data_IF_096895820568
#
_entry.id   IF_096895820568
#
_cell.length_a   1.000
_cell.length_b   1.000
_cell.length_c   1.000
_cell.angle_alpha   90.00
_cell.angle_beta   90.00
_cell.angle_gamma   90.00
#
_symmetry.space_group_name_H-M   'P 1'
#
loop_
_entity.id
_entity.type
_entity.pdbx_description
1 polymer ?
#
# COMPACT_ATOMS: atom_id res chain seq x y z
N UNK A 1 5.67 0.13 21.65
CA UNK A 1 4.91 -0.33 20.53
C UNK A 1 5.16 -1.54 19.43
N UNK A 2 4.08 -2.53 19.34
CA UNK A 2 4.37 -3.13 18.29
C UNK A 2 3.81 -2.84 17.32
N UNK A 3 4.30 -2.08 16.50
CA UNK A 3 3.79 -1.24 15.21
C UNK A 3 2.76 -2.48 14.17
N UNK A 4 1.79 -2.19 13.41
CA UNK A 4 1.22 -2.34 12.84
C UNK A 4 1.56 -2.03 11.32
N UNK A 5 1.25 -3.19 10.27
CA UNK A 5 1.00 -2.71 9.13
C UNK A 5 0.60 -1.42 8.70
N UNK A 6 -0.14 -0.60 8.95
CA UNK A 6 -0.41 0.61 8.93
C UNK A 6 0.03 1.54 9.44
N UNK A 7 0.92 1.28 10.65
CA UNK A 7 1.60 2.36 11.22
C UNK A 7 2.58 2.48 10.46
N UNK A 8 3.44 1.20 9.64
CA UNK A 8 4.43 1.39 8.99
C UNK A 8 3.85 1.78 7.46
N UNK A 9 2.89 1.46 7.31
CA UNK A 9 2.67 2.18 5.77
C UNK A 9 2.75 4.04 5.76
N UNK A 10 1.88 4.27 7.09
CA UNK A 10 1.81 5.59 7.29
C UNK A 10 3.38 6.42 7.58
N UNK A 11 4.22 5.16 8.06
CA UNK A 11 5.93 5.92 7.75
C UNK A 11 5.97 6.09 6.51
N UNK A 12 6.08 5.20 5.68
CA UNK A 12 6.58 5.10 4.37
C UNK A 12 5.95 6.53 3.24
N UNK A 13 4.33 6.48 3.79
CA UNK A 13 4.01 7.55 3.19
C UNK A 13 4.76 9.42 3.53
N UNK A 14 4.87 8.98 4.72
CA UNK A 14 5.74 10.48 5.08
C UNK A 14 7.25 10.39 4.74
N UNK A 15 7.41 9.41 4.51
CA UNK A 15 9.18 9.82 3.66
C UNK A 15 9.17 9.89 1.99
N UNK A 16 7.96 9.38 1.81
CA UNK A 16 7.86 9.68 -0.03
C UNK A 16 7.06 10.75 0.10
N UNK A 17 6.78 11.43 0.73
CA UNK A 17 6.58 12.79 0.57
C UNK A 17 7.65 13.60 0.84
N UNK A 18 8.47 13.52 1.84
CA UNK A 18 9.62 14.02 2.12
C UNK A 18 10.57 13.76 0.97
N UNK A 19 10.64 12.80 0.12
CA UNK A 19 11.57 12.91 -1.28
C UNK A 19 10.96 13.34 -1.75
N UNK A 20 9.85 13.31 -2.47
CA UNK A 20 9.45 14.18 -3.98
C UNK A 20 9.61 15.75 -3.37
N UNK A 21 9.92 16.22 -2.16
CA UNK A 21 10.10 17.85 -1.46
C UNK A 21 11.50 18.05 -1.49
N UNK A 22 12.43 17.21 -1.15
CA UNK A 22 13.88 17.21 -0.96
C UNK A 22 14.53 18.26 -2.06
N UNK A 23 15.68 19.03 -2.16
CA UNK A 23 16.47 19.02 -3.78
C UNK A 23 16.96 18.16 -4.47
N UNK A 24 17.23 17.04 -3.90
CA UNK A 24 18.19 16.02 -4.35
C UNK A 24 17.85 15.03 -5.03
N UNK A 25 16.33 15.10 -5.81
CA UNK A 25 15.51 14.63 -6.39
C UNK A 25 15.30 13.23 -7.38
N UNK A 26 16.43 14.08 -8.45
CA UNK A 26 16.38 12.62 -9.07
C UNK A 26 18.14 12.29 -9.83
N UNK A 27 19.41 13.60 -9.47
CA UNK A 27 20.95 12.92 -9.51
C UNK A 27 20.93 11.82 -8.75
N UNK A 28 20.31 11.68 -7.72
CA UNK A 28 20.94 10.27 -6.20
C UNK A 28 19.71 9.47 -6.55
N UNK A 29 18.71 9.42 -7.44
CA UNK A 29 18.06 8.79 -7.56
C UNK A 29 16.54 8.74 -6.50
N UNK A 30 16.92 10.09 -5.69
CA UNK A 30 15.25 10.38 -4.45
C UNK A 30 14.19 9.69 -5.35
N UNK A 31 13.33 10.06 -6.69
CA UNK A 31 12.45 9.39 -7.11
C UNK A 31 12.53 8.63 -7.00
N UNK A 32 12.96 7.51 -7.19
CA UNK A 32 12.83 6.11 -7.44
C UNK A 32 12.76 5.37 -6.01
N UNK A 33 13.64 6.00 -5.25
CA UNK A 33 13.26 5.34 -3.47
C UNK A 33 12.20 6.04 -3.26
N UNK A 34 11.15 7.18 -3.57
CA UNK A 34 10.10 7.55 -3.28
C UNK A 34 8.70 6.74 -4.19
N UNK A 35 9.01 6.54 -4.63
CA UNK A 35 8.18 5.43 -5.79
C UNK A 35 8.11 3.99 -5.26
N UNK A 36 9.08 3.50 -4.99
CA UNK A 36 9.50 2.37 -3.92
C UNK A 36 8.77 2.74 -2.87
N UNK A 37 9.27 3.54 -2.17
CA UNK A 37 8.28 3.62 -0.77
C UNK A 37 6.85 3.47 -0.88
N UNK A 38 6.30 4.23 -1.88
CA UNK A 38 4.35 4.40 -2.46
C UNK A 38 4.18 2.74 -2.24
N UNK A 39 5.17 2.12 -3.54
CA UNK A 39 4.46 0.98 -3.25
C UNK A 39 4.79 -0.37 -2.02
N UNK A 40 5.20 -0.17 -1.21
CA UNK A 40 5.53 -0.72 -0.37
C UNK A 40 4.04 -0.27 0.85
N UNK A 41 4.49 0.98 0.77
CA UNK A 41 3.44 1.57 1.62
C UNK A 41 1.83 0.97 1.58
N UNK A 42 1.56 1.06 0.30
CA UNK A 42 -0.06 0.72 -0.47
C UNK A 42 0.44 -0.82 -0.28
N UNK A 43 1.19 -1.62 -0.52
CA UNK A 43 1.33 -3.41 0.13
C UNK A 43 0.65 -3.44 1.44
N UNK A 44 1.44 -2.41 2.46
CA UNK A 44 1.02 -2.51 3.85
C UNK A 44 -0.47 -2.09 4.18
N UNK A 45 -0.88 -1.11 3.54
CA UNK A 45 -1.98 -0.55 3.56
C UNK A 45 -3.38 -1.78 3.41
N UNK A 46 -3.22 -1.85 1.92
CA UNK A 46 -3.75 -3.48 1.72
C UNK A 46 -3.59 -4.71 2.66
N UNK A 47 -2.61 -4.94 2.94
CA UNK A 47 -1.88 -5.93 3.86
C UNK A 47 -2.37 -5.81 5.01
N UNK A 48 -2.76 -4.50 6.00
CA UNK A 48 -3.41 -4.30 6.87
C UNK A 48 -4.60 -4.82 7.12
N UNK A 49 -5.95 -4.94 5.75
CA UNK A 49 -7.09 -4.80 6.20
C UNK A 49 -7.23 -6.50 6.17
N UNK A 50 -6.61 -7.11 5.33
CA UNK A 50 -6.36 -8.64 5.92
C UNK A 50 -6.28 -8.62 7.55
N UNK A 51 -5.49 -8.61 8.23
CA UNK A 51 -4.87 -8.63 9.16
C UNK A 51 -6.02 -8.38 10.35
N UNK A 52 -6.61 -6.58 10.01
CA UNK A 52 -7.22 -6.45 10.90
C UNK A 52 -9.15 -6.99 11.17
N UNK A 53 -9.54 -7.32 10.02
CA UNK A 53 -10.43 -8.09 9.41
C UNK A 53 -10.51 -9.32 9.71
N UNK A 54 -9.33 -10.08 10.08
CA UNK A 54 -8.84 -11.59 10.06
C UNK A 54 -9.27 -12.60 9.17
N UNK A 55 -9.39 -11.84 7.91
CA UNK A 55 -9.74 -12.15 6.60
C UNK A 55 -8.71 -13.44 6.20
N UNK A 56 -9.12 -14.38 5.33
CA UNK A 56 -8.09 -15.27 4.55
C UNK A 56 -7.36 -14.77 3.98
N UNK A 57 -5.97 -15.20 4.84
CA UNK A 57 -4.39 -14.55 4.31
C UNK A 57 -3.92 -16.25 3.44
N UNK A 58 -3.83 -16.56 2.82
CA UNK A 58 -2.83 -17.66 2.75
C UNK A 58 -1.93 -17.44 2.39
N UNK A 59 -0.53 -18.06 2.48
CA UNK A 59 0.74 -17.66 2.51
C UNK A 59 1.66 -17.00 1.23
N UNK A 60 0.50 -17.78 0.18
CA UNK A 60 1.63 -16.88 -1.32
C UNK A 60 0.90 -15.75 -1.66
N UNK A 61 -0.26 -15.58 -0.73
CA UNK A 61 -0.92 -13.73 -0.88
C UNK A 61 -0.21 -13.04 0.05
N UNK A 62 0.34 -13.34 1.07
CA UNK A 62 0.89 -12.75 2.31
C UNK A 62 2.44 -12.55 1.71
N UNK A 63 2.62 -13.30 1.42
CA UNK A 63 4.62 -13.04 0.32
C UNK A 63 4.34 -12.34 -0.52
N UNK A 64 3.41 -12.42 -1.42
CA UNK A 64 3.16 -11.50 -2.71
C UNK A 64 3.41 -10.52 -2.42
N UNK A 65 4.03 -9.81 -3.57
CA UNK A 65 4.14 -8.14 -3.70
C UNK A 65 3.49 -7.60 -4.55
N UNK A 66 2.22 -8.15 -5.36
CA UNK A 66 1.99 -8.66 -6.12
C UNK A 66 0.04 -7.67 -5.84
N UNK A 67 0.17 -5.68 -5.75
CA UNK A 67 -0.97 -5.20 -5.56
C UNK A 67 -2.39 -5.49 -5.71
N UNK A 68 -2.41 -5.56 -7.28
CA UNK A 68 -3.29 -6.02 -8.37
C UNK A 68 -3.86 -7.51 -7.24
N UNK A 69 -3.29 -8.78 -7.09
CA UNK A 69 -3.97 -9.76 -6.34
C UNK A 69 -4.23 -9.50 -5.05
N UNK A 70 -3.76 -8.80 -4.15
CA UNK A 70 -4.20 -7.81 -3.17
C UNK A 70 -5.68 -7.56 -2.70
N UNK A 71 -5.27 -6.36 -3.91
CA UNK A 71 -6.73 -5.80 -4.20
C UNK A 71 -8.23 -6.52 -4.55
N UNK A 72 -7.69 -7.80 -5.60
CA UNK A 72 -8.74 -8.53 -6.41
C UNK A 72 -9.36 -9.25 -5.17
N UNK A 73 -8.45 -9.90 -4.36
CA UNK A 73 -8.65 -10.51 -2.67
C UNK A 73 -10.29 -9.63 -1.67
N UNK A 74 -9.43 -8.47 -1.26
CA UNK A 74 -9.78 -7.38 -0.85
C UNK A 74 -11.62 -6.98 -1.49
N UNK A 75 -11.36 -6.80 -2.30
CA UNK A 75 -12.81 -6.50 -3.37
C UNK A 75 -14.07 -7.57 -3.13
N UNK A 76 -13.81 -8.98 -3.08
CA UNK A 76 -14.81 -10.04 -2.85
C UNK A 76 -15.40 -9.63 -1.23
N UNK A 77 -14.67 -8.74 0.03
CA UNK A 77 -15.03 -8.87 0.93
C UNK A 77 -15.78 -6.79 1.04
N UNK A 78 -15.02 -5.94 0.20
CA UNK A 78 -14.84 -4.74 0.45
C UNK A 78 -15.39 -4.07 -0.95
N UNK A 79 -16.67 -4.52 -1.70
CA UNK A 79 -16.34 -4.05 -3.09
C UNK A 79 -16.33 -2.61 -3.82
N UNK A 80 -16.44 -1.92 -2.80
CA UNK A 80 -16.26 -0.29 -3.11
C UNK A 80 -14.29 0.02 -3.16
N UNK A 81 -13.63 -1.02 -2.92
CA UNK A 81 -12.51 -1.12 -3.45
C UNK A 81 -11.80 -1.37 -4.27
N UNK A 82 -13.37 -1.62 -5.33
CA UNK A 82 -13.13 -1.92 -6.68
C UNK A 82 -12.61 -0.36 -7.44
N UNK A 83 -13.01 0.46 -6.98
CA UNK A 83 -12.39 2.10 -7.70
C UNK A 83 -10.96 2.25 -7.77
N UNK A 84 -10.05 1.46 -7.03
CA UNK A 84 -8.75 1.66 -6.34
C UNK A 84 -7.80 0.43 -7.62
N UNK A 85 -8.45 0.09 -8.38
CA UNK A 85 -7.56 -0.65 -9.49
C UNK A 85 -6.88 -0.27 -10.66
N UNK A 86 -7.03 1.17 -11.12
CA UNK A 86 -6.21 2.06 -11.74
C UNK A 86 -4.54 2.08 -10.87
N UNK A 87 -4.50 2.79 -9.67
CA UNK A 87 -4.05 3.05 -8.64
C UNK A 87 -2.96 2.33 -8.53
N UNK A 88 -3.82 0.62 -7.86
CA UNK A 88 -2.97 -0.41 -7.99
C UNK A 88 -2.16 -1.29 -9.01
N UNK A 89 -2.96 -1.25 -10.10
CA UNK A 89 -1.86 -1.28 -11.42
C UNK A 89 -0.64 -0.52 -11.65
N UNK A 90 -0.85 1.00 -11.88
CA UNK A 90 -0.13 1.68 -12.05
C UNK A 90 1.48 1.46 -10.86
N UNK A 91 0.73 1.19 -9.67
CA UNK A 91 2.06 1.27 -8.68
C UNK A 91 2.75 -0.31 -8.61
N UNK A 92 1.84 -1.07 -8.99
CA UNK A 92 2.36 -2.25 -9.16
C UNK A 92 4.12 -2.59 -10.18
N UNK A 93 3.84 -1.68 -11.18
CA UNK A 93 4.98 -2.10 -12.04
C UNK A 93 6.34 -1.54 -11.38
N UNK A 94 6.40 -0.41 -10.41
CA UNK A 94 7.55 -0.30 -10.10
C UNK A 94 8.01 -0.96 -8.80
N UNK A 95 7.52 -2.11 -8.50
CA UNK A 95 8.01 -2.80 -7.41
C UNK A 95 9.48 -3.53 -7.31
N UNK A 96 9.56 -4.06 -8.82
CA UNK A 96 11.04 -4.52 -8.81
C UNK A 96 12.10 -3.06 -9.95
N UNK A 97 11.35 -3.03 -10.91
CA UNK A 97 12.11 -2.41 -11.90
C UNK A 97 13.20 -1.35 -11.80
N UNK A 98 12.56 -0.79 -10.42
CA UNK A 98 13.43 0.94 -10.18
C UNK A 98 14.57 0.77 -8.86
N UNK A 99 14.38 -0.36 -8.48
CA UNK A 99 15.07 -0.87 -6.96
C UNK A 99 16.48 -0.87 -7.57
N UNK A 100 16.70 -2.37 -8.41
CA UNK A 100 17.93 -2.60 -9.26
C UNK A 100 18.67 -2.77 -10.03
N UNK A 101 19.79 -2.03 -10.57
CA UNK A 101 20.26 -1.84 -11.42
C UNK A 101 20.10 -3.06 -12.52
N UNK A 102 19.40 -3.12 -13.43
CA UNK A 102 19.26 -4.08 -14.33
C UNK A 102 18.95 -3.70 -15.56
N UNK A 103 18.58 -4.69 -16.33
CA UNK A 103 18.00 -4.13 -18.23
C UNK A 103 16.39 -3.37 -17.97
N UNK A 104 15.61 -3.53 -17.37
CA UNK A 104 14.68 -3.03 -17.00
C UNK A 104 14.81 -1.66 -16.57
N UNK A 105 15.73 -1.08 -15.64
CA UNK A 105 16.05 0.24 -15.00
C UNK A 105 15.89 1.42 -15.69
N UNK A 106 14.87 2.24 -15.17
CA UNK A 106 14.93 3.70 -15.27
C UNK A 106 14.86 4.22 -14.27
N UNK A 107 15.24 5.58 -14.53
CA UNK A 107 15.10 6.94 -13.52
C UNK A 107 13.63 7.25 -13.76
N UNK A 108 13.19 7.37 -12.48
CA UNK A 108 12.00 8.28 -12.23
C UNK A 108 12.17 9.75 -12.07
N UNK A 109 11.27 10.07 -12.79
CA UNK A 109 11.01 11.86 -13.15
C UNK A 109 10.12 12.37 -12.22
N UNK A 110 10.23 13.48 -12.24
CA UNK A 110 9.45 14.23 -10.96
C UNK A 110 8.15 13.76 -11.03
N UNK A 111 7.09 14.05 -12.52
CA UNK A 111 5.75 13.77 -12.83
C UNK A 111 5.48 12.01 -12.45
N UNK A 112 5.66 11.35 -12.65
CA UNK A 112 6.20 10.09 -12.01
C UNK A 112 5.70 9.31 -10.97
N UNK A 113 7.00 10.40 -10.30
CA UNK A 113 7.17 9.71 -8.68
C UNK A 113 5.67 10.59 -7.93
N UNK A 114 5.13 12.21 -8.36
CA UNK A 114 4.15 12.71 -7.44
C UNK A 114 2.84 11.75 -8.00
N UNK A 115 2.94 11.11 -8.99
CA UNK A 115 1.60 10.38 -9.30
C UNK A 115 1.98 9.11 -8.67
N UNK A 116 2.96 8.24 -8.55
CA UNK A 116 3.17 7.81 -6.94
C UNK A 116 2.46 7.80 -5.56
N UNK A 117 2.42 8.69 -5.51
CA UNK A 117 2.26 9.50 -4.40
C UNK A 117 0.78 10.01 -3.91
N UNK A 118 0.48 10.29 -5.06
CA UNK A 118 -1.37 10.79 -4.94
C UNK A 118 -2.00 9.40 -5.28
N UNK A 119 -1.85 8.58 -6.01
CA UNK A 119 -1.96 7.15 -5.90
C UNK A 119 -1.87 6.39 -4.33
N UNK A 120 -0.92 6.81 -3.98
CA UNK A 120 -0.50 5.81 -2.86
C UNK A 120 -1.45 6.78 -1.66
N UNK A 121 -1.80 8.04 -1.71
CA UNK A 121 -2.89 9.01 -0.95
C UNK A 121 -3.97 8.16 -0.93
N UNK A 122 -4.93 8.17 -2.29
CA UNK A 122 -5.99 7.59 -2.70
C UNK A 122 -6.32 6.39 -2.47
N UNK A 123 -5.21 5.16 -2.09
CA UNK A 123 -5.63 4.01 -1.67
C UNK A 123 -5.47 3.73 -0.25
N UNK A 124 -4.56 5.28 0.40
CA UNK A 124 -5.11 5.49 1.84
C UNK A 124 -6.31 5.61 2.41
N UNK A 125 -7.05 6.96 1.25
CA UNK A 125 -7.97 6.91 2.22
C UNK A 125 -9.28 5.89 1.75
N UNK A 126 -9.06 4.76 0.61
CA UNK A 126 -9.86 4.27 0.22
C UNK A 126 -9.99 3.12 1.34
N UNK A 127 -8.49 2.70 2.68
CA UNK A 127 -8.54 1.67 3.29
C UNK A 127 -9.12 2.55 4.69
N UNK A 128 -8.89 3.91 4.83
CA UNK A 128 -9.22 4.39 6.09
C UNK A 128 -10.67 4.51 5.69
N UNK A 129 -11.49 5.01 4.92
CA UNK A 129 -13.05 4.37 4.66
C UNK A 129 -13.75 2.99 4.96
N UNK A 130 -12.69 2.19 4.65
CA UNK A 130 -13.62 0.37 5.28
C UNK A 130 -13.42 0.40 6.29
N UNK A 131 -11.79 1.23 7.20
CA UNK A 131 -12.24 1.23 8.34
C UNK A 131 -12.96 2.00 9.35
N UNK A 132 -13.54 2.68 8.88
CA UNK A 132 -14.00 3.59 9.22
C UNK A 132 -15.60 3.35 9.06
N UNK A 133 -16.11 2.26 8.07
CA UNK A 133 -17.50 2.18 7.60
C UNK A 133 -18.15 1.20 8.50
N UNK A 134 -19.08 2.16 9.16
CA UNK A 134 -19.78 1.27 9.85
C UNK A 134 -21.29 0.12 9.88
N UNK A 135 -20.57 -0.35 8.23
CA UNK A 135 -20.88 -1.90 7.68
C UNK A 135 -20.04 -2.64 8.03
N UNK A 136 -18.87 -2.32 8.17
CA UNK A 136 -18.02 -3.67 8.77
C UNK A 136 -17.56 -3.30 10.20
N UNK A 137 -18.57 -2.57 11.20
CA UNK A 137 -17.92 -2.08 12.28
C UNK A 137 -17.93 -4.21 13.30
N UNK A 138 -19.02 -4.45 13.48
CA UNK A 138 -19.41 -5.78 13.62
C UNK A 138 -18.45 -6.66 13.50
N UNK A 139 -17.80 -6.93 11.99
CA UNK A 139 -16.58 -8.07 11.86
C UNK A 139 -15.18 -7.39 12.10
N UNK A 140 -14.84 -6.14 12.42
CA UNK A 140 -14.19 -5.65 13.23
C UNK A 140 -13.83 -5.85 14.58
N UNK A 141 -14.82 -5.42 15.21
CA UNK A 141 -15.16 -6.00 16.62
C UNK A 141 -14.92 -7.46 16.96
N UNK A 142 -15.32 -8.60 16.18
CA UNK A 142 -15.48 -9.90 15.78
C UNK A 142 -13.92 -10.50 15.94
N UNK A 143 -13.37 -9.49 15.08
CA UNK A 143 -11.92 -9.85 14.26
C UNK A 143 -10.73 -9.49 15.88
N UNK A 144 -11.24 -8.33 16.63
CA UNK A 144 -10.24 -8.33 17.56
C UNK A 144 -10.75 -8.93 18.46
N UNK A 145 -11.88 -9.24 19.05
CA UNK A 145 -12.47 -9.99 19.84
C UNK A 145 -11.30 -11.54 20.10
N UNK A 146 -11.62 -12.53 18.90
CA UNK A 146 -10.97 -13.34 18.74
C UNK A 146 -9.35 -13.04 18.86
N UNK A 147 -8.73 -12.14 18.38
CA UNK A 147 -7.37 -11.78 18.67
C UNK A 147 -7.03 -12.37 20.30
N UNK A 148 -8.01 -11.29 21.58
CA UNK A 148 -7.55 -10.97 22.57
C UNK A 148 -8.22 -12.47 23.28
N UNK A 149 -8.51 -13.05 22.82
CA UNK A 149 -9.19 -14.45 23.38
C UNK A 149 -7.78 -15.89 22.91
N UNK A 150 -6.99 -15.11 22.06
CA UNK A 150 -6.28 -16.35 21.39
C UNK A 150 -5.28 -16.41 22.01
#
# INVERSE_FOLDING_TARGET
MKGSYYDIAVSDLYFAKIGINSELKSFVGGYNNCAASCTQAVEKFLKHLFIAFDLPFETRLSESHNLNALLRELVKTFPELKCLTKQCRFLNDFYIEIRYPGDNFEWINYDTALQCYEYEKEIKDGVDSVIQNPAYEQKLLDALKKKFNS
#
